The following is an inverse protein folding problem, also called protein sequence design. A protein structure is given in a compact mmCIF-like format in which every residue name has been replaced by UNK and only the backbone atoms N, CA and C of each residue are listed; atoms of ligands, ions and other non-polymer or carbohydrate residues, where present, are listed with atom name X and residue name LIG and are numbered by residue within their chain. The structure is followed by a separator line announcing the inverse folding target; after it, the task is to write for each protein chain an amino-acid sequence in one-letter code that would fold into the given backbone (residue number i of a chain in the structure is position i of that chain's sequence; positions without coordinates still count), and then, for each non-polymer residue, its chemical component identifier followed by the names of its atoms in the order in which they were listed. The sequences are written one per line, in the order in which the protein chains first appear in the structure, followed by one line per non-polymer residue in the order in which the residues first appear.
data_IF_286555548205
#
_entry.id   IF_286555548205
#
_cell.length_a   1.000
_cell.length_b   1.000
_cell.length_c   1.000
_cell.angle_alpha   90.00
_cell.angle_beta   90.00
_cell.angle_gamma   90.00
#
_symmetry.space_group_name_H-M   'P 1'
#
loop_
_entity.id
_entity.type
_entity.pdbx_description
1 polymer ?
#
# COMPACT_ATOMS: atom_id res chain seq x y z
N UNK A 1 -53.55 26.75 -45.17
CA UNK A 1 -51.97 26.59 -44.29
C UNK A 1 -52.53 26.18 -42.89
N UNK A 2 -52.48 25.45 -42.50
CA UNK A 2 -53.53 25.30 -41.40
C UNK A 2 -52.46 25.62 -40.08
N UNK A 3 -53.08 26.44 -39.55
CA UNK A 3 -53.29 26.44 -37.70
C UNK A 3 -52.36 25.63 -36.91
N UNK A 4 -51.21 25.73 -36.31
CA UNK A 4 -50.72 24.61 -35.30
C UNK A 4 -51.36 25.67 -34.20
N UNK A 5 -52.35 24.72 -32.97
CA UNK A 5 -52.48 24.73 -31.79
C UNK A 5 -51.48 24.36 -30.81
N UNK A 6 -50.99 24.84 -29.91
CA UNK A 6 -50.23 24.12 -28.87
C UNK A 6 -51.04 24.21 -27.25
N UNK A 7 -51.76 22.62 -27.52
CA UNK A 7 -52.40 22.88 -26.13
C UNK A 7 -51.47 22.37 -24.59
N UNK A 8 -51.66 23.12 -23.68
CA UNK A 8 -51.05 23.02 -22.50
C UNK A 8 -51.54 21.94 -21.88
N UNK A 9 -51.09 20.92 -21.04
CA UNK A 9 -50.83 19.63 -20.28
C UNK A 9 -50.55 19.88 -18.77
N UNK A 10 -51.34 21.11 -17.87
CA UNK A 10 -50.94 20.42 -16.83
C UNK A 10 -52.66 19.42 -16.15
N UNK A 11 -52.28 19.17 -14.76
CA UNK A 11 -52.86 18.51 -13.98
C UNK A 11 -53.02 16.90 -14.26
N UNK A 12 -52.60 15.86 -13.31
CA UNK A 12 -53.17 15.60 -12.05
C UNK A 12 -53.20 14.70 -11.18
N UNK A 13 -52.56 14.75 -10.31
CA UNK A 13 -53.29 13.97 -9.10
C UNK A 13 -52.77 12.54 -8.84
N UNK A 14 -52.16 11.65 -8.22
CA UNK A 14 -52.32 10.32 -7.96
C UNK A 14 -52.21 10.06 -6.39
N UNK A 15 -52.80 10.33 -5.23
CA UNK A 15 -53.79 9.73 -4.34
C UNK A 15 -52.41 8.58 -3.43
N UNK A 16 -52.49 9.55 -2.55
CA UNK A 16 -52.60 8.75 -1.07
C UNK A 16 -52.00 7.33 -1.01
N UNK A 17 -51.19 7.47 0.37
CA UNK A 17 -51.31 6.40 1.56
C UNK A 17 -50.66 5.15 1.48
N UNK A 18 -49.16 5.68 1.89
CA UNK A 18 -48.30 4.59 2.98
C UNK A 18 -47.57 5.20 3.60
N UNK A 19 -48.08 5.46 5.24
CA UNK A 19 -47.55 6.05 6.42
C UNK A 19 -45.84 5.37 6.72
N UNK A 20 -45.77 6.85 6.85
CA UNK A 20 -43.85 6.46 7.72
C UNK A 20 -44.04 6.43 8.90
N UNK A 21 -44.17 5.15 9.92
CA UNK A 21 -44.47 5.19 10.97
C UNK A 21 -42.50 5.46 11.69
N UNK A 22 -42.50 6.28 12.56
CA UNK A 22 -41.82 5.90 13.63
C UNK A 22 -40.33 7.04 13.74
N UNK A 23 -40.00 8.51 13.71
CA UNK A 23 -39.45 8.62 14.31
C UNK A 23 -38.77 7.66 15.36
N UNK A 24 -37.25 7.08 15.44
CA UNK A 24 -36.69 6.51 16.61
C UNK A 24 -35.88 7.54 16.78
N UNK A 25 -36.33 8.08 18.19
CA UNK A 25 -35.25 9.33 18.91
C UNK A 25 -34.04 8.57 19.00
N UNK A 26 -32.73 9.33 18.64
CA UNK A 26 -31.72 8.87 18.95
C UNK A 26 -31.00 9.33 20.26
N UNK A 27 -31.86 10.06 21.09
CA UNK A 27 -31.53 10.64 22.51
C UNK A 27 -31.04 9.71 23.58
N UNK A 28 -30.77 8.23 23.43
CA UNK A 28 -30.70 7.48 24.61
C UNK A 28 -29.68 6.57 24.39
N UNK A 29 -28.18 6.76 23.48
CA UNK A 29 -27.34 6.05 23.71
C UNK A 29 -25.92 6.76 24.07
N UNK A 30 -25.94 7.73 24.88
CA UNK A 30 -24.85 8.15 25.51
C UNK A 30 -24.86 7.94 26.70
N UNK A 31 -25.76 7.22 27.48
CA UNK A 31 -26.06 7.15 28.83
C UNK A 31 -25.11 5.41 29.46
N UNK A 32 -24.79 4.31 28.46
CA UNK A 32 -24.11 3.15 29.27
C UNK A 32 -22.57 3.34 29.19
N UNK A 33 -22.31 3.85 28.53
CA UNK A 33 -20.42 3.09 29.19
C UNK A 33 -20.00 4.13 30.54
N UNK A 34 -20.25 3.50 31.07
CA UNK A 34 -19.14 4.19 32.59
C UNK A 34 -17.94 3.17 32.58
N UNK A 35 -17.11 4.23 33.16
CA UNK A 35 -15.72 3.36 32.58
C UNK A 35 -15.81 2.65 34.43
N UNK A 36 -15.87 2.09 34.96
CA UNK A 36 -15.91 2.00 36.49
C UNK A 36 -15.86 -0.17 36.23
N UNK A 37 -16.30 -0.48 35.32
CA UNK A 37 -16.30 -1.80 35.09
C UNK A 37 -14.96 -2.72 34.86
N UNK A 38 -13.96 -2.34 34.16
CA UNK A 38 -12.88 -2.44 33.40
C UNK A 38 -11.18 -3.32 34.28
N UNK A 39 -11.68 -2.79 35.56
CA UNK A 39 -10.51 -3.43 36.34
C UNK A 39 -10.80 -4.42 37.76
N UNK A 40 -11.15 -5.46 37.41
CA UNK A 40 -10.94 -6.49 38.29
C UNK A 40 -9.75 -7.60 38.48
N UNK A 41 -8.58 -6.77 39.09
CA UNK A 41 -8.06 -7.57 39.53
C UNK A 41 -7.72 -9.00 39.11
N UNK A 42 -7.10 -9.40 38.94
CA UNK A 42 -6.29 -11.25 38.74
C UNK A 42 -5.24 -10.86 39.86
N UNK A 43 -5.79 -11.87 41.33
CA UNK A 43 -4.75 -12.41 41.70
C UNK A 43 -4.74 -13.39 41.98
N UNK A 44 -3.20 -13.95 42.01
CA UNK A 44 -2.56 -15.34 43.04
C UNK A 44 -2.52 -16.57 41.33
N UNK A 45 -1.16 -16.87 41.94
CA UNK A 45 -0.21 -18.02 41.30
C UNK A 45 -0.35 -19.00 42.14
N UNK A 46 -0.54 -20.36 41.72
CA UNK A 46 0.16 -21.65 42.43
C UNK A 46 1.75 -22.02 42.70
N UNK A 47 1.43 -22.94 43.48
CA UNK A 47 3.51 -22.73 44.12
C UNK A 47 4.25 -23.85 43.22
N UNK A 48 5.79 -23.59 43.50
CA UNK A 48 6.86 -24.27 42.29
C UNK A 48 6.66 -25.94 42.85
N UNK A 49 6.95 -26.50 41.61
CA UNK A 49 7.37 -27.63 41.88
C UNK A 49 9.16 -27.15 40.57
N UNK A 50 9.86 -28.01 41.63
CA UNK A 50 11.25 -27.56 41.26
C UNK A 50 11.80 -28.67 40.01
N UNK A 51 11.91 -28.02 39.07
CA UNK A 51 12.38 -29.40 37.87
C UNK A 51 13.99 -28.86 37.32
N UNK A 52 14.67 -29.80 37.32
CA UNK A 52 16.49 -29.67 36.99
C UNK A 52 15.85 -28.88 35.05
N UNK A 53 17.30 -28.08 35.27
CA UNK A 53 17.57 -27.56 34.29
C UNK A 53 17.83 -28.20 32.92
N UNK A 54 17.62 -28.29 31.47
CA UNK A 54 17.99 -28.96 30.36
C UNK A 54 19.51 -28.32 30.16
N UNK A 55 20.19 -28.69 29.44
CA UNK A 55 21.47 -28.59 29.17
C UNK A 55 21.99 -27.66 27.82
N UNK A 56 22.83 -26.39 27.51
CA UNK A 56 23.14 -25.70 27.01
C UNK A 56 22.58 -25.93 25.41
N UNK A 57 21.66 -25.30 25.15
CA UNK A 57 21.55 -25.02 24.10
C UNK A 57 21.99 -23.35 23.63
N UNK A 58 22.87 -22.80 23.36
CA UNK A 58 23.36 -21.58 22.81
C UNK A 58 22.84 -21.30 21.67
N UNK A 59 20.91 -20.87 21.82
CA UNK A 59 20.54 -19.69 20.61
C UNK A 59 21.25 -18.38 20.65
N UNK A 60 21.42 -17.91 19.12
CA UNK A 60 21.81 -16.80 19.00
C UNK A 60 21.06 -15.92 19.01
N UNK A 61 20.27 -15.83 19.94
CA UNK A 61 19.60 -14.39 20.13
C UNK A 61 20.04 -13.21 20.15
N UNK A 62 19.97 -12.85 18.36
CA UNK A 62 20.14 -11.61 18.19
C UNK A 62 19.30 -10.82 18.73
N UNK A 63 19.66 -9.59 19.64
CA UNK A 63 18.88 -8.66 20.48
C UNK A 63 18.53 -7.66 19.18
N UNK A 64 17.39 -7.92 19.04
CA UNK A 64 16.68 -6.24 18.06
C UNK A 64 17.74 -5.03 18.69
N UNK A 65 18.18 -4.74 19.56
CA UNK A 65 18.65 -3.26 19.82
C UNK A 65 20.39 -3.36 19.03
N UNK A 66 20.70 -4.26 18.16
CA UNK A 66 21.52 -4.45 17.68
C UNK A 66 22.07 -4.32 15.93
N UNK A 67 20.50 -4.38 15.85
CA UNK A 67 20.59 -3.95 14.01
C UNK A 67 21.19 -2.75 14.01
N UNK A 68 21.97 -2.64 13.42
CA UNK A 68 22.71 -0.85 12.92
C UNK A 68 21.64 -0.34 11.64
N UNK A 69 20.22 0.37 12.87
CA UNK A 69 19.80 1.13 11.61
C UNK A 69 20.58 2.27 11.53
N UNK A 70 20.87 2.70 10.35
CA UNK A 70 21.66 3.49 9.94
C UNK A 70 20.74 4.76 9.76
N UNK A 71 20.37 5.10 10.78
CA UNK A 71 20.03 6.83 10.74
C UNK A 71 20.16 7.63 9.83
N UNK A 72 19.90 8.11 9.10
CA UNK A 72 20.32 9.54 8.82
C UNK A 72 20.71 9.46 7.33
N UNK A 73 19.96 9.30 6.19
CA UNK A 73 20.46 10.27 5.13
C UNK A 73 19.47 11.12 4.50
N UNK A 74 19.68 12.05 4.62
CA UNK A 74 18.79 13.37 3.89
C UNK A 74 18.84 12.31 2.04
N UNK A 75 18.24 12.03 1.30
CA UNK A 75 18.17 11.61 -0.01
C UNK A 75 18.13 12.84 -0.78
N UNK A 76 19.39 13.41 -1.83
CA UNK A 76 18.66 14.11 -2.58
C UNK A 76 18.46 13.36 -3.82
N UNK A 77 17.25 12.94 -4.82
CA UNK A 77 17.26 12.36 -5.82
C UNK A 77 17.59 13.40 -6.91
N UNK A 78 18.53 12.82 -8.14
CA UNK A 78 18.93 13.31 -8.95
C UNK A 78 18.80 15.12 -9.39
N UNK A 79 17.53 15.38 -9.32
CA UNK A 79 16.83 16.86 -9.79
C UNK A 79 16.56 17.71 -8.06
N UNK A 80 17.37 17.21 -7.46
CA UNK A 80 17.87 18.50 -6.17
C UNK A 80 16.13 18.30 -5.09
N UNK A 81 15.73 17.68 -5.64
CA UNK A 81 14.64 17.27 -4.45
C UNK A 81 15.32 16.58 -3.31
N UNK A 82 15.02 17.41 -1.96
CA UNK A 82 15.75 16.92 -0.37
C UNK A 82 14.54 16.01 0.14
N UNK A 83 14.87 15.56 0.59
CA UNK A 83 13.74 13.53 1.64
C UNK A 83 14.23 14.12 2.88
N UNK A 84 13.24 14.22 3.77
CA UNK A 84 13.52 14.21 5.45
C UNK A 84 13.13 13.28 5.93
N UNK A 85 13.59 12.79 7.10
CA UNK A 85 13.27 11.82 7.68
C UNK A 85 12.12 12.53 9.06
N UNK A 86 11.44 11.59 9.79
CA UNK A 86 9.73 11.89 9.64
C UNK A 86 10.08 12.55 11.52
N UNK A 87 11.21 12.96 12.48
CA UNK A 87 11.66 12.78 13.80
C UNK A 87 10.59 14.19 14.20
N UNK A 88 10.03 15.02 13.31
CA UNK A 88 9.39 15.99 13.63
C UNK A 88 7.89 15.94 13.28
N UNK A 89 7.26 15.05 13.80
CA UNK A 89 5.67 14.79 13.17
C UNK A 89 4.88 15.60 13.57
N UNK A 90 5.27 16.44 14.97
CA UNK A 90 4.48 17.90 15.09
C UNK A 90 4.32 19.04 13.88
N UNK A 91 5.52 19.19 13.45
CA UNK A 91 6.16 20.12 12.35
C UNK A 91 4.90 20.13 11.22
N UNK A 92 4.29 18.45 10.69
CA UNK A 92 3.56 18.89 9.93
C UNK A 92 2.31 17.92 9.67
N UNK A 93 1.91 18.57 11.26
CA UNK A 93 0.73 18.52 11.66
C UNK A 93 -0.55 19.25 10.90
N UNK A 94 -0.32 20.17 10.65
CA UNK A 94 -1.06 20.62 9.87
C UNK A 94 -1.17 20.65 8.34
N UNK A 95 -0.38 20.32 7.43
CA UNK A 95 -0.22 19.83 5.96
C UNK A 95 -1.33 19.46 5.91
N UNK A 96 -1.28 19.31 4.57
CA UNK A 96 -2.95 18.94 4.10
C UNK A 96 -2.11 17.40 3.12
N UNK A 97 -2.80 16.58 3.24
CA UNK A 97 -2.57 15.47 2.81
C UNK A 97 -3.05 14.99 1.32
N UNK A 98 -1.62 14.50 0.62
CA UNK A 98 -2.20 14.66 -1.16
C UNK A 98 -1.93 13.11 -1.47
N UNK A 99 -2.48 12.74 -1.54
CA UNK A 99 -2.16 11.05 -2.51
C UNK A 99 -2.61 11.23 -3.76
N UNK A 100 -1.74 9.84 -4.62
CA UNK A 100 -1.72 9.74 -6.11
C UNK A 100 -3.21 9.17 -6.64
N UNK A 101 -4.04 8.60 -5.93
CA UNK A 101 -5.17 8.78 -6.05
C UNK A 101 -6.16 9.83 -6.68
N UNK A 102 -5.62 10.71 -5.85
CA UNK A 102 -6.40 12.05 -6.33
C UNK A 102 -6.95 12.61 -7.75
N UNK A 103 -5.96 12.02 -8.56
CA UNK A 103 -5.19 12.49 -10.00
C UNK A 103 -5.48 11.37 -11.05
N UNK A 104 -5.70 10.40 -10.28
CA UNK A 104 -6.05 8.96 -11.29
C UNK A 104 -7.40 9.41 -12.06
N UNK A 105 -6.95 9.01 -12.96
CA UNK A 105 -8.19 9.06 -14.56
C UNK A 105 -8.91 7.71 -14.62
N UNK A 106 -8.26 6.23 -13.74
CA UNK A 106 -8.92 4.89 -13.50
C UNK A 106 -10.07 5.10 -12.92
N UNK A 107 -9.91 6.31 -12.13
CA UNK A 107 -10.81 5.95 -10.79
C UNK A 107 -12.05 7.62 -11.16
N UNK A 108 -13.34 7.13 -10.35
CA UNK A 108 -13.89 7.92 -10.43
C UNK A 108 -14.01 8.91 -9.22
N UNK A 109 -14.50 10.09 -8.85
CA UNK A 109 -14.82 10.94 -7.90
C UNK A 109 -15.36 10.21 -6.23
N UNK A 110 -16.36 8.92 -6.57
CA UNK A 110 -16.42 8.35 -5.42
C UNK A 110 -15.25 7.25 -4.91
N UNK A 111 -14.71 7.22 -5.97
CA UNK A 111 -13.35 6.11 -5.43
C UNK A 111 -12.07 6.69 -5.58
N UNK A 112 -12.12 8.08 -5.26
CA UNK A 112 -11.05 8.74 -4.89
C UNK A 112 -10.56 10.07 -5.42
N UNK A 113 -10.89 10.04 -6.62
CA UNK A 113 -10.21 11.45 -7.78
C UNK A 113 -11.07 12.41 -6.93
N UNK A 114 -10.31 13.81 -7.43
CA UNK A 114 -10.54 14.82 -6.78
C UNK A 114 -10.45 15.59 -7.87
N UNK A 115 -9.91 15.54 -8.92
CA UNK A 115 -9.90 16.38 -10.21
C UNK A 115 -10.80 16.07 -11.14
N UNK A 116 -11.35 17.09 -12.03
CA UNK A 116 -11.92 16.68 -13.41
C UNK A 116 -11.40 15.58 -14.52
N UNK A 117 -11.78 15.08 -15.22
CA UNK A 117 -11.31 13.95 -16.15
C UNK A 117 -10.33 14.39 -17.05
N UNK A 118 -10.56 15.52 -17.42
CA UNK A 118 -9.68 16.41 -18.73
C UNK A 118 -8.70 16.68 -17.75
N UNK A 119 -8.23 16.78 -17.02
CA UNK A 119 -6.75 16.95 -15.88
C UNK A 119 -6.21 15.41 -14.87
N UNK A 120 -7.22 14.42 -14.98
CA UNK A 120 -6.07 13.51 -14.82
C UNK A 120 -5.17 12.74 -15.29
N UNK A 121 -4.72 11.73 -14.52
CA UNK A 121 -3.67 11.57 -15.54
C UNK A 121 -3.68 9.54 -15.15
N UNK A 122 -3.00 8.96 -16.23
CA UNK A 122 -2.95 7.56 -15.92
C UNK A 122 -1.49 7.09 -14.87
N UNK A 123 -1.92 6.29 -13.75
CA UNK A 123 -0.57 5.94 -13.06
C UNK A 123 0.03 7.20 -12.38
N UNK A 124 -0.74 8.02 -11.73
CA UNK A 124 -0.27 9.37 -10.72
C UNK A 124 1.27 8.60 -9.99
N UNK A 125 1.53 8.89 -9.52
CA UNK A 125 2.88 8.60 -8.34
C UNK A 125 3.04 9.98 -7.63
N UNK A 126 3.43 9.43 -6.31
CA UNK A 126 3.40 10.93 -5.64
C UNK A 126 4.80 11.16 -5.78
N UNK A 127 5.93 10.80 -6.15
CA UNK A 127 7.50 11.60 -6.68
C UNK A 127 7.02 12.81 -7.35
N UNK A 128 6.51 12.51 -8.84
CA UNK A 128 6.20 13.61 -9.18
C UNK A 128 4.85 14.26 -8.76
N UNK A 129 4.43 14.26 -7.76
CA UNK A 129 3.56 15.34 -6.95
C UNK A 129 4.45 16.42 -6.09
N UNK A 130 5.47 15.17 -5.80
CA UNK A 130 6.64 16.23 -5.16
C UNK A 130 7.33 17.25 -5.48
N UNK A 131 7.94 17.10 -6.95
CA UNK A 131 8.29 17.55 -8.19
C UNK A 131 7.47 18.91 -8.42
N UNK A 132 6.08 18.54 -8.75
CA UNK A 132 4.93 19.59 -8.84
C UNK A 132 4.96 20.82 -7.71
N UNK A 133 4.92 20.05 -6.72
CA UNK A 133 5.29 20.91 -5.07
C UNK A 133 6.44 21.57 -5.08
N UNK A 134 7.66 20.99 -5.26
CA UNK A 134 8.90 21.52 -5.46
C UNK A 134 9.21 22.59 -6.75
N UNK A 135 8.12 22.76 -7.79
CA UNK A 135 8.64 23.90 -8.60
C UNK A 135 7.32 25.23 -8.28
N UNK A 136 6.65 24.63 -7.76
CA UNK A 136 5.57 25.32 -6.84
C UNK A 136 6.19 25.96 -5.73
N UNK A 137 7.43 25.46 -5.15
CA UNK A 137 7.69 26.14 -3.97
C UNK A 137 7.06 26.46 -2.89
N UNK A 138 6.47 24.75 -2.49
CA UNK A 138 5.69 24.74 -1.19
C UNK A 138 6.65 23.67 -0.48
N UNK A 139 6.27 24.22 0.97
CA UNK A 139 7.14 23.36 1.92
C UNK A 139 6.20 22.14 2.03
N UNK A 140 6.85 20.52 1.47
CA UNK A 140 6.25 18.93 1.63
C UNK A 140 6.96 18.30 2.68
N UNK A 141 6.50 17.71 3.05
CA UNK A 141 7.24 16.46 3.84
C UNK A 141 6.28 14.86 2.92
N UNK A 142 7.55 13.98 2.36
CA UNK A 142 7.12 13.07 1.40
C UNK A 142 7.19 11.93 2.47
N UNK A 143 6.21 10.98 2.51
CA UNK A 143 5.92 10.01 3.19
C UNK A 143 5.95 8.56 2.23
N UNK A 144 6.89 7.88 1.59
CA UNK A 144 6.66 7.04 0.21
C UNK A 144 5.84 5.77 0.99
N UNK A 145 5.82 5.32 2.06
CA UNK A 145 5.08 3.64 2.19
C UNK A 145 4.03 4.12 2.42
N UNK A 146 3.46 5.43 2.70
CA UNK A 146 2.25 5.88 3.17
C UNK A 146 1.10 5.51 2.09
N UNK A 147 -0.21 4.32 1.83
CA UNK A 147 -1.11 4.47 1.17
C UNK A 147 -2.12 4.91 1.47
N UNK A 148 -2.89 5.05 0.71
CA UNK A 148 -4.63 5.73 0.48
C UNK A 148 -5.44 4.46 1.16
N UNK A 149 -6.92 4.19 1.64
CA UNK A 149 -7.15 3.18 1.94
C UNK A 149 -7.72 2.49 1.07
N UNK A 150 -8.13 3.73 0.04
CA UNK A 150 -8.74 3.48 -1.58
C UNK A 150 -7.91 2.49 -2.68
N UNK A 151 -6.60 2.68 -2.31
CA UNK A 151 -6.06 2.48 -3.33
C UNK A 151 -3.97 2.20 -3.04
N UNK A 152 -4.78 0.84 -1.75
CA UNK A 152 -3.38 0.45 -1.38
C UNK A 152 -2.41 -0.09 -2.20
N UNK A 153 -2.17 -0.14 -3.66
CA UNK A 153 -1.26 -0.82 -4.40
C UNK A 153 -0.64 0.00 -4.52
N UNK A 154 -0.94 1.91 -4.83
CA UNK A 154 -0.05 2.33 -5.01
C UNK A 154 0.88 3.50 -4.04
N UNK A 155 1.53 3.17 -3.55
CA UNK A 155 2.23 3.56 -2.01
C UNK A 155 2.72 5.75 -2.34
N UNK A 156 2.73 6.53 -1.09
CA UNK A 156 3.18 7.65 -1.46
C UNK A 156 2.06 8.33 -0.87
N UNK A 157 2.21 9.39 -0.03
CA UNK A 157 2.09 10.49 0.50
C UNK A 157 2.11 11.51 0.35
N UNK A 158 2.25 12.72 0.07
CA UNK A 158 2.71 14.15 0.23
C UNK A 158 2.09 15.18 0.96
N UNK A 159 2.52 15.42 2.37
CA UNK A 159 1.75 16.38 3.35
C UNK A 159 2.18 17.85 2.23
N UNK A 160 1.59 18.98 2.35
CA UNK A 160 1.68 20.12 1.90
C UNK A 160 1.23 21.03 2.42
N UNK A 161 2.28 22.14 2.85
CA UNK A 161 1.75 23.31 3.58
C UNK A 161 1.64 24.84 2.53
N UNK A 162 -0.09 24.51 1.95
CA UNK A 162 -1.23 25.40 1.79
C UNK A 162 -0.68 26.91 1.88
N UNK A 163 -0.83 27.15 3.58
CA UNK A 163 -0.64 28.19 4.44
C UNK A 163 0.28 28.94 4.55
N UNK A 164 1.38 28.44 4.42
CA UNK A 164 3.15 28.94 4.29
C UNK A 164 3.33 29.93 3.54
N UNK A 165 2.71 30.48 3.06
CA UNK A 165 3.01 32.32 2.72
C UNK A 165 3.10 31.97 0.76
N UNK A 166 2.78 31.09 0.24
CA UNK A 166 2.61 31.01 -1.37
C UNK A 166 1.61 31.52 -1.60
N UNK A 167 1.31 32.90 -2.38
CA UNK A 167 0.14 33.73 -2.89
C UNK A 167 -0.70 32.80 -4.19
N UNK A 168 0.46 32.25 -4.94
CA UNK A 168 -0.18 31.62 -5.95
C UNK A 168 -1.08 30.91 -5.86
N UNK A 169 -1.19 30.37 -4.91
CA UNK A 169 -2.20 29.57 -4.51
C UNK A 169 -3.08 29.86 -3.74
N UNK A 170 -4.33 30.13 -4.13
CA UNK A 170 -5.51 30.76 -3.65
C UNK A 170 -6.49 29.50 -2.58
N UNK A 171 -6.27 28.50 -2.94
CA UNK A 171 -7.23 27.42 -2.54
C UNK A 171 -6.79 25.72 -2.31
N UNK A 172 -6.98 24.79 -1.68
CA UNK A 172 -7.03 23.54 -2.27
C UNK A 172 -7.34 22.56 -3.50
N UNK A 173 -8.56 23.17 -3.75
CA UNK A 173 -8.64 22.93 -5.36
C UNK A 173 -7.91 23.36 -6.70
N UNK A 174 -7.36 24.42 -6.36
CA UNK A 174 -6.43 25.60 -7.23
C UNK A 174 -5.01 24.31 -7.09
N UNK A 175 -4.47 24.40 -6.16
CA UNK A 175 -3.17 23.51 -6.74
C UNK A 175 -3.28 21.87 -6.68
N UNK A 176 -4.51 21.63 -6.68
CA UNK A 176 -4.92 19.71 -7.20
C UNK A 176 -4.91 20.11 -8.63
N UNK A 177 -5.34 21.55 -9.07
CA UNK A 177 -5.30 21.92 -10.74
C UNK A 177 -3.84 21.72 -11.27
N UNK A 178 -3.53 22.84 -10.09
CA UNK A 178 -1.45 23.07 -10.74
C UNK A 178 -1.32 21.77 -11.03
N UNK A 179 -1.05 20.51 -9.96
CA UNK A 179 -0.18 19.48 -9.68
C UNK A 179 -0.78 18.85 -11.06
N UNK A 180 -2.35 18.42 -11.19
CA UNK A 180 -2.54 17.59 -12.33
C UNK A 180 -2.02 18.24 -13.82
N UNK A 181 -2.29 19.37 -13.86
CA UNK A 181 -1.29 20.35 -15.23
C UNK A 181 0.32 19.57 -15.48
N UNK A 182 1.03 19.95 -13.86
CA UNK A 182 2.45 19.31 -14.02
C UNK A 182 2.48 17.78 -14.47
N UNK A 183 1.38 17.19 -13.66
CA UNK A 183 1.65 15.30 -14.10
C UNK A 183 1.49 15.44 -15.43
N UNK A 184 -0.08 16.03 -16.35
CA UNK A 184 0.34 15.82 -17.33
C UNK A 184 1.09 16.08 -18.14
N UNK A 185 1.77 17.30 -17.97
CA UNK A 185 3.13 17.40 -18.82
C UNK A 185 4.28 16.16 -18.55
N UNK A 186 4.50 15.96 -17.36
CA UNK A 186 5.71 14.94 -17.02
C UNK A 186 4.36 13.27 -16.43
N UNK A 187 4.08 12.85 -17.56
CA UNK A 187 3.64 11.33 -17.57
C UNK A 187 4.21 10.30 -16.73
N UNK A 188 3.85 9.68 -15.90
CA UNK A 188 4.74 8.89 -15.00
C UNK A 188 5.27 7.78 -16.34
N UNK A 189 6.47 7.50 -15.99
CA UNK A 189 6.84 6.19 -16.39
C UNK A 189 7.50 5.16 -15.37
N UNK A 190 7.86 4.39 -16.13
CA UNK A 190 8.62 3.17 -15.20
C UNK A 190 9.60 3.74 -14.89
N UNK A 191 10.44 4.16 -15.36
CA UNK A 191 11.87 4.75 -15.00
C UNK A 191 11.63 5.79 -13.53
N UNK A 192 10.59 6.83 -13.54
CA UNK A 192 10.11 7.83 -12.66
C UNK A 192 9.77 7.03 -11.49
N UNK A 193 9.13 6.08 -11.78
CA UNK A 193 8.37 4.88 -10.26
C UNK A 193 9.31 4.19 -9.63
N UNK A 194 10.65 4.37 -10.31
CA UNK A 194 11.90 3.57 -9.79
C UNK A 194 13.34 4.69 -8.83
N UNK A 195 12.73 6.15 -9.44
CA UNK A 195 13.71 6.67 -8.62
C UNK A 195 13.52 7.30 -6.88
N UNK A 196 12.46 7.08 -6.55
CA UNK A 196 12.94 7.02 -5.23
C UNK A 196 13.12 6.22 -4.33
N UNK A 197 14.50 5.87 -4.05
CA UNK A 197 15.33 4.91 -3.18
C UNK A 197 14.80 5.29 -1.66
N UNK A 198 14.26 4.26 -0.95
CA UNK A 198 14.04 3.98 0.07
C UNK A 198 15.47 3.06 1.00
N UNK A 199 15.64 3.97 2.49
CA UNK A 199 16.34 2.94 3.19
C UNK A 199 15.78 1.47 3.48
N UNK A 200 16.94 1.03 3.11
CA UNK A 200 16.64 -0.73 3.49
C UNK A 200 16.05 -1.62 2.40
N UNK A 201 15.79 -0.77 1.30
CA UNK A 201 14.56 -1.53 -0.11
C UNK A 201 15.47 -1.48 -1.27
N UNK A 202 16.58 -2.54 -1.44
CA UNK A 202 17.44 -2.36 -2.75
C UNK A 202 16.88 -2.31 -3.78
N UNK A 203 17.52 -1.47 -4.55
CA UNK A 203 16.58 -1.11 -5.85
C UNK A 203 16.76 -1.83 -7.02
N UNK A 204 15.80 -1.92 -7.59
CA UNK A 204 15.85 -2.81 -8.63
C UNK A 204 17.16 -3.52 -9.69
N UNK A 205 17.02 -4.09 -10.13
CA UNK A 205 18.36 -4.11 -11.01
C UNK A 205 18.14 -3.32 -12.58
N UNK A 206 18.75 -2.94 -12.63
CA UNK A 206 18.42 -2.13 -14.43
C UNK A 206 18.01 -3.14 -15.26
N UNK A 207 18.73 -4.07 -15.24
CA UNK A 207 18.99 -5.09 -16.65
C UNK A 207 17.65 -5.58 -16.43
N UNK A 208 16.87 -5.57 -15.13
CA UNK A 208 15.63 -7.09 -15.87
C UNK A 208 14.61 -5.24 -15.89
N UNK A 209 13.48 -6.34 -16.91
CA UNK A 209 12.06 -5.65 -17.07
C UNK A 209 11.37 -5.78 -15.79
N UNK A 210 10.66 -4.27 -15.19
CA UNK A 210 9.77 -4.19 -13.54
C UNK A 210 8.52 -5.24 -13.93
N UNK A 211 8.49 -6.19 -12.85
CA UNK A 211 7.39 -7.06 -12.83
C UNK A 211 6.27 -5.83 -13.13
N UNK A 212 5.05 -6.39 -13.74
CA UNK A 212 3.86 -5.59 -13.62
C UNK A 212 2.89 -6.46 -12.27
N UNK A 213 2.39 -5.66 -12.21
CA UNK A 213 1.43 -6.33 -10.91
C UNK A 213 0.33 -7.10 -11.64
N UNK A 214 0.65 -9.01 -10.93
CA UNK A 214 -0.45 -9.47 -11.57
C UNK A 214 -2.11 -8.68 -11.00
N UNK A 215 -2.91 -8.23 -11.52
CA UNK A 215 -3.85 -7.49 -11.18
C UNK A 215 -5.31 -9.01 -11.56
N UNK A 216 -5.90 -9.09 -10.38
CA UNK A 216 -6.94 -9.69 -10.63
C UNK A 216 -7.89 -9.43 -10.92
N UNK A 217 -8.85 -9.97 -12.52
CA UNK A 217 -9.76 -10.19 -13.02
C UNK A 217 -10.98 -9.15 -11.91
N UNK A 218 -10.85 -7.87 -12.72
CA UNK A 218 -11.86 -6.74 -11.18
C UNK A 218 -11.40 -5.69 -10.68
N UNK A 219 -10.06 -6.19 -9.82
CA UNK A 219 -9.82 -4.89 -9.19
C UNK A 219 -9.40 -4.04 -10.03
N UNK A 220 -9.46 -3.01 -9.98
CA UNK A 220 -8.78 -1.63 -10.23
C UNK A 220 -7.42 -1.21 -9.90
N UNK A 221 -6.34 -1.41 -10.33
CA UNK A 221 -4.67 -0.98 -9.68
C UNK A 221 -3.84 -0.24 -10.93
N UNK A 222 -2.63 0.53 -11.00
CA UNK A 222 -2.39 0.76 -11.73
C UNK A 222 -1.59 0.03 -12.70
N UNK A 223 -1.24 0.28 -13.92
CA UNK A 223 0.17 -0.36 -14.72
C UNK A 223 1.56 -0.40 -14.13
N UNK A 224 1.55 0.76 -13.67
CA UNK A 224 2.93 1.34 -13.23
C UNK A 224 2.94 1.38 -11.83
N UNK A 225 3.43 1.39 -11.16
CA UNK A 225 3.65 1.41 -9.48
C UNK A 225 5.18 1.40 -9.01
N UNK A 226 5.51 2.20 -8.01
CA UNK A 226 6.25 2.55 -7.39
C UNK A 226 7.28 0.83 -7.01
N UNK A 227 8.49 0.47 -6.99
CA UNK A 227 8.88 -0.83 -6.67
C UNK A 227 8.71 -1.14 -5.40
N UNK A 228 8.82 -0.34 -4.43
CA UNK A 228 8.29 -0.81 -3.18
C UNK A 228 6.84 -0.65 -2.84
N UNK A 229 5.97 -0.61 -3.72
CA UNK A 229 4.69 -1.36 -3.62
C UNK A 229 4.44 -2.50 -3.39
N UNK A 230 3.52 -2.92 -2.07
CA UNK A 230 3.05 -4.00 -1.62
C UNK A 230 2.46 -4.76 -2.86
N UNK A 231 2.39 -4.44 -4.26
CA UNK A 231 1.48 -5.21 -5.60
C UNK A 231 2.64 -5.90 -5.83
N UNK A 232 3.89 -5.28 -5.88
CA UNK A 232 5.07 -5.62 -6.85
C UNK A 232 6.03 -6.13 -5.75
N UNK A 233 6.06 -6.21 -4.63
CA UNK A 233 6.94 -6.68 -3.93
C UNK A 233 6.27 -8.30 -3.34
N UNK A 234 5.27 -8.65 -3.63
CA UNK A 234 4.65 -9.51 -3.13
C UNK A 234 4.44 -9.91 -2.30
N UNK A 235 3.49 -9.05 -1.28
CA UNK A 235 3.06 -9.02 0.09
C UNK A 235 4.46 -9.89 1.09
N UNK A 236 5.04 -9.61 1.78
CA UNK A 236 5.97 -9.94 2.24
C UNK A 236 6.06 -11.20 2.28
N UNK A 237 7.16 -12.18 2.02
CA UNK A 237 8.36 -13.12 2.18
C UNK A 237 8.19 -13.00 0.49
N UNK A 238 9.93 -12.50 0.61
CA UNK A 238 10.29 -12.83 -1.16
C UNK A 238 10.24 -14.29 -1.43
N UNK A 239 10.15 -14.79 -2.44
CA UNK A 239 10.37 -16.33 -2.69
C UNK A 239 12.22 -16.32 -2.61
N UNK A 240 12.44 -15.28 -2.85
CA UNK A 240 13.87 -15.32 -2.44
C UNK A 240 14.56 -15.09 -1.60
N UNK A 241 13.93 -14.68 -0.36
CA UNK A 241 14.23 -14.80 0.90
C UNK A 241 14.96 -16.40 1.06
N UNK A 242 13.73 -17.76 1.01
CA UNK A 242 14.29 -18.72 0.85
C UNK A 242 15.63 -18.82 0.14
N UNK A 243 15.81 -18.40 -0.97
CA UNK A 243 16.99 -19.10 -1.98
C UNK A 243 17.85 -17.60 -1.37
N UNK A 244 18.00 -16.84 -0.96
CA UNK A 244 19.10 -15.74 -0.50
C UNK A 244 19.72 -16.18 1.09
N UNK A 245 18.48 -16.93 2.24
CA UNK A 245 18.94 -17.79 3.14
C UNK A 245 19.74 -18.84 2.68
N UNK A 246 19.44 -19.54 1.67
CA UNK A 246 20.25 -20.99 1.15
C UNK A 246 21.33 -20.58 0.34
N UNK A 247 21.72 -19.48 -0.22
CA UNK A 247 22.97 -19.11 -0.59
C UNK A 247 23.70 -18.21 -0.05
N UNK A 248 23.51 -18.00 0.84
CA UNK A 248 23.91 -16.98 2.47
C UNK A 248 24.61 -18.96 3.45
N UNK A 249 23.25 -19.40 3.64
CA UNK A 249 23.58 -20.81 4.72
C UNK A 249 24.43 -21.42 3.65
N UNK A 250 24.19 -21.77 2.10
CA UNK A 250 25.24 -22.34 1.45
C UNK A 250 27.29 -22.09 1.65
N UNK A 251 27.18 -20.56 2.03
CA UNK A 251 28.61 -20.09 2.02
C UNK A 251 29.46 -20.50 3.18
N UNK A 252 28.44 -21.26 4.06
CA UNK A 252 28.71 -20.83 5.65
C UNK A 252 29.03 -22.58 6.10
N UNK A 253 28.71 -23.52 5.60
CA UNK A 253 29.09 -25.05 5.99
C UNK A 253 29.79 -26.15 5.09
N UNK A 254 30.95 -25.85 6.06
CA UNK A 254 32.26 -26.80 5.77
C UNK A 254 31.77 -28.14 5.90
N UNK A 255 31.21 -28.95 4.74
CA UNK A 255 30.51 -30.47 5.30
C UNK A 255 29.94 -30.95 4.26
N UNK A 256 29.02 -30.44 3.68
CA UNK A 256 27.99 -31.53 3.14
C UNK A 256 28.36 -31.90 1.38
N UNK A 257 29.74 -31.30 1.48
CA UNK A 257 30.33 -31.36 0.37
C UNK A 257 30.31 -33.30 -0.14
N UNK A 258 30.27 -33.67 0.85
CA UNK A 258 31.19 -35.66 1.27
C UNK A 258 29.99 -36.56 0.97
N UNK A 259 28.60 -36.17 1.23
CA UNK A 259 27.61 -37.24 1.33
C UNK A 259 26.61 -37.29 -0.11
N UNK A 260 27.62 -37.29 -1.18
CA UNK A 260 26.71 -36.82 -2.25
C UNK A 260 27.88 -37.96 -3.17
N UNK A 261 28.73 -38.54 -3.16
CA UNK A 261 29.63 -39.72 -3.60
C UNK A 261 29.76 -41.04 -2.89
N UNK A 262 29.22 -41.81 -3.49
CA UNK A 262 29.59 -43.29 -3.50
C UNK A 262 28.96 -44.39 -2.67
N UNK A 263 29.09 -45.13 -2.95
CA UNK A 263 28.28 -46.56 -3.83
C UNK A 263 26.86 -47.23 -3.49
N UNK A 264 26.46 -47.65 -4.61
CA UNK A 264 25.87 -48.76 -4.59
C UNK A 264 25.27 -49.40 -3.40
N UNK A 265 23.95 -50.01 -3.31
CA UNK A 265 23.36 -51.12 -2.73
C UNK A 265 22.44 -51.09 -3.35
N UNK A 266 21.70 -52.10 -4.26
CA UNK A 266 20.67 -52.62 -4.70
C UNK A 266 19.44 -53.25 -3.72
N UNK A 267 18.10 -52.36 -3.57
CA UNK A 267 17.13 -53.41 -3.11
C UNK A 267 16.30 -52.90 -3.86
N UNK A 268 15.60 -53.63 -4.93
CA UNK A 268 14.09 -53.31 -5.22
C UNK A 268 12.94 -53.26 -4.42
N UNK A 269 11.91 -53.05 -4.42
CA UNK A 269 10.49 -53.16 -4.28
C UNK A 269 9.69 -52.39 -5.14
N UNK A 270 9.16 -52.52 -6.59
CA UNK A 270 8.15 -52.29 -7.33
C UNK A 270 6.40 -52.21 -6.07
N UNK A 271 5.86 -50.89 -6.28
CA UNK A 271 4.61 -51.10 -6.12
C UNK A 271 3.71 -49.99 -7.05
N UNK A 272 3.13 -51.04 -7.85
CA UNK A 272 1.72 -50.89 -8.82
C UNK A 272 0.91 -49.51 -8.70
N UNK A 273 1.15 -48.60 -10.26
CA UNK A 273 0.33 -48.08 -10.40
C UNK A 273 -1.20 -48.52 -10.98
N UNK A 274 -2.23 -48.37 -10.25
CA UNK A 274 -3.74 -48.79 -10.75
C UNK A 274 -4.26 -47.79 -11.67
N UNK A 275 -3.89 -48.84 -13.31
CA UNK A 275 -4.44 -47.98 -14.07
C UNK A 275 -6.69 -48.08 -13.85
N UNK A 276 -7.22 -46.70 -14.46
CA UNK A 276 -8.65 -47.04 -14.32
C UNK A 276 -8.96 -46.99 -15.75
N UNK A 277 -9.27 -48.14 -16.04
CA UNK A 277 -9.87 -48.75 -17.25
C UNK A 277 -11.38 -48.62 -17.55
N UNK A 278 -11.50 -48.01 -18.64
CA UNK A 278 -13.12 -46.93 -19.36
C UNK A 278 -13.37 -47.91 -19.87
N UNK A 279 -14.73 -48.90 -19.49
CA UNK A 279 -15.25 -50.15 -20.03
C UNK A 279 -16.30 -48.92 -21.26
N UNK A 280 -16.58 -49.80 -22.35
CA UNK A 280 -17.44 -49.15 -23.52
C UNK A 280 -17.64 -50.60 -23.32
N UNK A 281 -19.28 -50.65 -23.73
CA UNK A 281 -19.92 -52.20 -23.87
C UNK A 281 -20.85 -50.52 -25.38
N UNK A 282 -21.02 -51.33 -26.55
CA UNK A 282 -21.55 -52.43 -27.18
C UNK A 282 -23.27 -52.56 -27.07
#
# INVERSE_FOLDING_TARGET
MSHARIEEVEDSDNEYGARDPSEGDISDVASDFSDRDIIKKRTAAPPATKRAPPPNAQSSQMNPANIPYSGSQITTGADGTQFRSTEDSSKYKDFQYIYPIYFDATRSRAEGRRVGMELAVKNPVAREIVAACSRLRIETLFEPVKTHPKDWANPGRVKVNIRGGNTAIKNKHHLYTLIAKHLKENPTTERTAMQPQLAGIPPPDPSKPLPRPAVPKGWKMGEILPYYSAALSGGGISENLFKDMLAEMGGQMPGMAGMMDGPSSSAASESKKKDKKKKIKG
#
